data_IF_736977477507
#
_entry.id   IF_736977477507
#
_cell.length_a   1.000
_cell.length_b   1.000
_cell.length_c   1.000
_cell.angle_alpha   90.00
_cell.angle_beta   90.00
_cell.angle_gamma   90.00
#
_symmetry.space_group_name_H-M   'P 1'
#
loop_
_entity.id
_entity.type
_entity.pdbx_description
1 polymer ?
#
# COMPACT_ATOMS: atom_id res chain seq x y z
N UNK A 1 -9.07 -21.67 4.65
CA UNK A 1 -8.96 -21.48 3.07
C UNK A 1 -7.77 -20.14 3.28
N UNK A 2 -6.53 -20.49 2.55
CA UNK A 2 -5.74 -19.11 2.16
C UNK A 2 -5.96 -18.15 0.97
N UNK A 3 -6.13 -17.34 0.54
CA UNK A 3 -6.53 -16.44 -0.32
C UNK A 3 -5.17 -16.14 -1.25
N UNK A 4 -4.83 -16.69 -2.48
CA UNK A 4 -3.81 -16.67 -3.21
C UNK A 4 -3.22 -16.21 -4.18
N UNK A 5 -2.53 -15.24 -4.72
CA UNK A 5 -2.13 -14.09 -5.52
C UNK A 5 -2.72 -12.82 -5.19
N UNK A 6 -2.77 -12.17 -4.18
CA UNK A 6 -3.14 -11.12 -3.57
C UNK A 6 -2.03 -9.72 -4.05
N UNK A 7 -2.34 -8.67 -4.44
CA UNK A 7 -1.85 -7.94 -4.52
C UNK A 7 -2.11 -6.74 -3.42
N UNK A 8 -1.39 -5.75 -3.27
CA UNK A 8 -1.14 -4.52 -1.62
C UNK A 8 -0.15 -3.68 -1.76
N UNK A 9 -0.61 -2.23 -1.06
CA UNK A 9 0.48 -1.56 -1.28
C UNK A 9 -0.19 -0.97 0.63
N UNK A 10 0.76 -0.55 1.16
CA UNK A 10 0.84 0.91 2.27
C UNK A 10 1.13 1.22 2.19
N UNK A 11 -0.54 2.32 2.99
CA UNK A 11 0.05 4.16 3.02
C UNK A 11 -0.95 4.65 4.35
N UNK A 12 -0.83 5.67 4.68
CA UNK A 12 -1.61 5.89 6.01
C UNK A 12 -0.60 7.47 6.79
N UNK A 13 -1.39 8.15 7.81
CA UNK A 13 -0.48 8.91 8.29
C UNK A 13 -0.11 8.30 10.02
N UNK A 14 1.37 9.25 10.33
CA UNK A 14 2.01 8.68 11.47
C UNK A 14 2.49 10.03 12.27
N UNK A 15 1.93 10.19 13.47
CA UNK A 15 2.65 11.22 14.47
C UNK A 15 4.29 11.18 14.31
N UNK A 16 4.82 10.17 15.34
CA UNK A 16 5.63 9.84 15.53
C UNK A 16 7.08 9.25 15.75
N UNK A 17 6.53 7.98 15.19
CA UNK A 17 7.12 6.65 15.04
C UNK A 17 7.56 6.05 13.36
N UNK A 18 6.40 6.16 12.75
CA UNK A 18 6.27 5.61 11.49
C UNK A 18 6.47 4.42 11.73
N UNK A 19 7.08 3.21 12.77
CA UNK A 19 7.27 2.17 12.95
C UNK A 19 6.04 1.14 12.45
N UNK A 20 4.81 1.33 12.71
CA UNK A 20 3.42 1.08 11.98
C UNK A 20 3.85 0.38 10.46
N UNK A 21 4.27 1.53 9.88
CA UNK A 21 4.49 0.67 8.27
C UNK A 21 5.28 -0.23 8.04
N UNK A 22 6.62 -0.38 8.74
CA UNK A 22 7.10 -1.53 8.78
C UNK A 22 6.67 -2.86 9.10
N UNK A 23 5.33 -2.75 9.91
CA UNK A 23 5.03 -3.42 10.79
C UNK A 23 3.69 -4.24 9.29
N UNK A 24 3.56 -3.32 8.99
CA UNK A 24 1.96 -3.61 7.68
C UNK A 24 2.65 -4.01 6.94
N UNK A 25 3.88 -3.80 6.35
CA UNK A 25 4.67 -4.25 5.22
C UNK A 25 5.13 -5.60 5.75
N UNK A 26 5.32 -6.11 7.04
CA UNK A 26 5.47 -7.19 7.23
C UNK A 26 4.60 -7.96 7.06
N UNK A 27 3.39 -7.41 7.75
CA UNK A 27 2.09 -8.56 7.87
C UNK A 27 1.98 -8.67 6.26
N UNK A 28 1.77 -7.89 5.33
CA UNK A 28 1.42 -8.12 3.93
C UNK A 28 2.40 -9.33 3.66
N UNK A 29 3.67 -9.07 3.80
CA UNK A 29 4.61 -10.16 3.16
C UNK A 29 4.31 -11.48 3.78
N UNK A 30 3.95 -11.90 5.19
CA UNK A 30 3.82 -13.21 5.76
C UNK A 30 2.70 -13.59 5.24
N UNK A 31 1.25 -12.92 4.79
CA UNK A 31 -0.02 -12.99 4.42
C UNK A 31 0.75 -13.64 2.73
N UNK A 32 2.01 -13.59 2.54
CA UNK A 32 2.30 -13.77 1.15
C UNK A 32 1.42 -12.87 -0.24
N UNK A 33 1.23 -11.24 0.37
CA UNK A 33 0.30 -10.43 -0.51
C UNK A 33 2.06 -9.43 -1.24
N UNK A 34 1.81 -9.80 -2.60
CA UNK A 34 2.81 -8.64 -3.16
C UNK A 34 2.49 -7.41 -2.96
N UNK A 35 3.65 -6.75 -2.36
CA UNK A 35 3.34 -5.53 -2.57
C UNK A 35 3.97 -4.13 -3.64
N UNK A 36 2.83 -3.55 -4.29
CA UNK A 36 3.45 -2.88 -5.91
C UNK A 36 3.82 -1.79 -5.53
N UNK A 37 4.01 -1.50 -4.22
CA UNK A 37 4.41 -0.04 -4.66
C UNK A 37 5.45 0.44 -2.97
N UNK A 38 6.20 1.45 -3.26
CA UNK A 38 6.59 1.75 -1.76
C UNK A 38 5.62 2.36 -0.68
N UNK A 39 5.45 2.14 0.67
CA UNK A 39 4.77 2.79 1.48
C UNK A 39 4.88 4.29 1.55
N UNK A 40 3.32 4.93 1.46
CA UNK A 40 3.26 5.99 1.35
C UNK A 40 2.92 6.94 3.05
N UNK A 41 3.93 7.33 3.37
CA UNK A 41 3.66 7.98 4.86
C UNK A 41 3.62 9.59 4.49
N UNK A 42 2.58 9.69 5.65
CA UNK A 42 2.18 11.43 5.63
C UNK A 42 2.54 11.64 7.11
N UNK A 43 3.34 12.58 7.93
CA UNK A 43 3.60 13.43 8.64
C UNK A 43 2.61 14.02 9.29
N UNK A 44 1.78 13.64 10.69
CA UNK A 44 0.39 14.46 11.16
C UNK A 44 -0.43 14.19 10.19
N UNK A 45 -1.13 15.08 9.99
CA UNK A 45 -2.05 15.50 8.82
C UNK A 45 -1.58 15.61 7.60
N UNK A 46 -2.16 14.41 6.98
CA UNK A 46 -2.00 14.94 5.39
C UNK A 46 -1.86 15.65 4.68
N UNK A 47 -1.54 16.84 3.34
CA UNK A 47 -1.71 17.58 2.73
C UNK A 47 -2.05 17.16 1.20
N UNK A 48 -2.66 18.14 0.45
CA UNK A 48 -3.07 17.88 -0.92
C UNK A 48 -2.05 16.78 -1.65
N UNK A 49 -0.50 17.19 -1.38
CA UNK A 49 0.09 16.09 -2.15
C UNK A 49 0.04 15.14 -2.00
N UNK A 50 0.42 14.84 -0.56
CA UNK A 50 0.34 13.76 0.16
C UNK A 50 -1.59 12.42 -0.46
N UNK A 51 -2.71 13.56 -0.35
CA UNK A 51 -3.90 12.74 -1.21
C UNK A 51 -3.41 12.68 -2.25
N UNK A 52 -3.21 13.06 -3.21
CA UNK A 52 -2.61 13.32 -4.40
C UNK A 52 -1.88 12.18 -4.95
N UNK A 53 -0.68 11.68 -4.17
CA UNK A 53 0.21 10.60 -4.01
C UNK A 53 -0.66 9.64 -3.64
N UNK A 54 -1.33 9.45 -2.67
CA UNK A 54 -2.59 8.32 -2.21
C UNK A 54 -3.50 7.90 -3.38
N UNK A 55 -3.98 9.04 -3.88
CA UNK A 55 -4.69 9.01 -5.12
C UNK A 55 -4.01 7.78 -6.06
N UNK A 56 -2.69 8.35 -6.48
CA UNK A 56 -2.07 7.80 -7.88
C UNK A 56 -1.92 6.61 -7.29
N UNK A 57 -0.99 5.98 -5.76
CA UNK A 57 -1.23 4.50 -5.68
C UNK A 57 -2.09 4.03 -5.89
N UNK A 58 -3.59 4.17 -5.67
CA UNK A 58 -5.09 3.73 -5.98
C UNK A 58 -5.16 3.29 -7.18
N UNK A 59 -4.76 4.33 -8.61
CA UNK A 59 -4.49 4.26 -9.80
C UNK A 59 -3.61 3.17 -9.67
N UNK A 60 -2.29 3.02 -9.70
CA UNK A 60 -1.33 1.77 -10.19
C UNK A 60 -1.95 0.27 -9.85
N UNK A 61 -2.21 0.73 -8.19
CA UNK A 61 -3.01 -0.83 -7.80
C UNK A 61 -4.50 -1.71 -8.85
N UNK A 62 -4.84 -0.84 -8.98
CA UNK A 62 -6.32 -1.16 -9.67
C UNK A 62 -5.80 -1.68 -11.54
N UNK A 63 -5.03 -0.73 -11.90
CA UNK A 63 -3.87 -1.12 -13.24
C UNK A 63 -3.41 -2.33 -12.88
N UNK A 64 -2.30 -2.14 -12.11
CA UNK A 64 -1.93 -4.19 -11.70
C UNK A 64 -2.62 -4.99 -11.57
N UNK A 65 -3.76 -4.98 -10.75
CA UNK A 65 -4.84 -5.73 -10.67
C UNK A 65 -5.50 -6.16 -12.43
N UNK A 66 -6.20 -5.18 -12.88
CA UNK A 66 -6.33 -5.31 -14.46
C UNK A 66 -5.16 -6.08 -15.06
N UNK A 67 -4.05 -5.70 -14.56
CA UNK A 67 -2.87 -6.70 -15.99
C UNK A 67 -2.87 -8.05 -15.39
N UNK A 68 -3.10 -8.67 -14.05
CA UNK A 68 -3.15 -9.73 -13.86
C UNK A 68 -4.55 -10.53 -13.88
N UNK A 69 -5.93 -9.82 -14.18
CA UNK A 69 -6.64 -10.40 -14.35
C UNK A 69 -7.03 -10.63 -15.85
N UNK A 70 -6.09 -9.96 -16.40
CA UNK A 70 -6.34 -10.20 -17.95
C UNK A 70 -5.04 -10.62 -18.76
N UNK A 71 -4.57 -11.60 -17.74
CA UNK A 71 -3.15 -12.86 -18.25
C UNK A 71 -4.05 -14.33 -17.55
#
# INVERSE_FOLDING_TARGET
>A
LRRTGLIGAVFGSYGWGGEAFKQLEEYLTDMKVEIVSAPLKAKYSPNDENLQNCFVLGQNVGAELAKRANQ
#
